data_IF_857732324410
#
_entry.id   IF_857732324410
#
_cell.length_a   1.000
_cell.length_b   1.000
_cell.length_c   1.000
_cell.angle_alpha   90.00
_cell.angle_beta   90.00
_cell.angle_gamma   90.00
#
_symmetry.space_group_name_H-M   'P 1'
#
loop_
_entity.id
_entity.type
_entity.pdbx_description
1 polymer ?
#
# COMPACT_ATOMS: atom_id res chain seq x y z
N UNK A 1 8.91 96.92 -14.13
CA UNK A 1 7.74 96.09 -13.79
C UNK A 1 9.17 94.48 -14.20
N UNK A 2 9.23 94.06 -12.64
CA UNK A 2 9.97 93.10 -12.54
C UNK A 2 9.20 92.43 -11.62
N UNK A 3 9.13 90.70 -12.17
CA UNK A 3 8.02 89.68 -11.59
C UNK A 3 9.36 88.85 -10.82
N UNK A 4 8.77 88.67 -10.27
CA UNK A 4 9.06 87.02 -9.33
C UNK A 4 9.48 85.87 -9.78
N UNK A 5 10.14 85.38 -9.32
CA UNK A 5 9.98 83.49 -8.86
C UNK A 5 10.58 83.15 -8.16
N UNK A 6 10.07 82.70 -6.97
CA UNK A 6 10.48 82.08 -6.02
C UNK A 6 10.82 80.77 -6.16
N UNK A 7 11.73 79.98 -5.66
CA UNK A 7 11.72 78.40 -5.85
C UNK A 7 11.61 77.82 -4.54
N UNK A 8 11.23 76.85 -3.98
CA UNK A 8 11.32 76.24 -3.09
C UNK A 8 11.33 74.73 -3.21
N UNK A 9 12.27 74.20 -2.74
CA UNK A 9 12.57 72.71 -2.41
C UNK A 9 11.45 71.78 -1.97
N UNK A 10 11.04 70.80 -2.78
CA UNK A 10 10.26 69.76 -2.33
C UNK A 10 10.83 68.77 -2.09
N UNK A 11 10.65 68.28 -1.00
CA UNK A 11 10.99 67.22 0.04
C UNK A 11 10.31 65.84 -0.60
N UNK A 12 11.06 65.30 -1.34
CA UNK A 12 10.78 62.91 -1.61
C UNK A 12 10.38 62.61 -0.68
N UNK A 13 9.24 62.20 -0.18
CA UNK A 13 8.68 61.24 0.73
C UNK A 13 9.35 60.33 0.06
N UNK A 14 10.35 59.12 0.61
CA UNK A 14 10.51 57.72 -0.20
C UNK A 14 9.73 57.01 0.70
N UNK A 15 8.79 56.18 -0.31
CA UNK A 15 7.56 55.36 0.13
C UNK A 15 8.79 53.76 0.13
N UNK A 16 8.82 53.32 1.37
CA UNK A 16 9.59 52.29 1.26
C UNK A 16 8.16 51.25 0.75
N UNK A 17 8.64 50.38 -0.28
CA UNK A 17 7.25 49.16 -0.62
C UNK A 17 7.76 48.38 0.24
N UNK A 18 7.27 47.35 1.02
CA UNK A 18 7.31 46.39 1.28
C UNK A 18 6.56 45.47 0.71
N UNK A 19 7.58 44.62 -0.19
CA UNK A 19 7.34 43.61 -1.17
C UNK A 19 6.69 42.40 0.45
N UNK A 20 6.20 42.09 0.47
CA UNK A 20 5.68 40.76 1.16
C UNK A 20 6.16 39.71 0.56
N UNK A 21 7.37 38.97 1.01
CA UNK A 21 7.05 37.35 0.49
C UNK A 21 6.28 36.68 0.27
N UNK A 22 5.43 36.77 -0.67
CA UNK A 22 4.59 35.55 -0.56
C UNK A 22 4.77 34.19 -0.74
N UNK A 23 4.92 33.67 0.53
CA UNK A 23 5.71 32.29 0.73
C UNK A 23 5.21 31.27 -0.50
N UNK A 24 5.90 30.76 -0.89
CA UNK A 24 5.45 29.56 -1.71
C UNK A 24 4.91 28.36 -1.46
N UNK A 25 3.47 28.08 -1.32
CA UNK A 25 2.32 26.94 -0.93
C UNK A 25 3.61 25.46 -0.87
N UNK A 26 3.69 25.23 0.43
CA UNK A 26 4.46 23.79 0.46
C UNK A 26 3.74 22.78 -0.26
N UNK A 27 4.74 22.01 -0.60
CA UNK A 27 4.33 20.70 -1.62
C UNK A 27 4.91 19.78 -1.01
N UNK A 28 4.02 18.47 -0.42
CA UNK A 28 4.41 17.13 0.37
C UNK A 28 4.30 15.84 -0.99
N UNK A 29 5.42 15.53 -1.12
CA UNK A 29 5.63 14.72 -2.54
C UNK A 29 5.56 13.46 -1.80
N UNK A 30 4.59 12.50 -2.21
CA UNK A 30 4.42 10.92 -1.85
C UNK A 30 4.70 10.43 -2.40
N UNK A 31 5.51 9.36 -2.41
CA UNK A 31 5.34 7.98 -3.60
C UNK A 31 4.65 6.81 -2.68
N UNK A 32 3.60 6.51 -3.59
CA UNK A 32 2.95 5.30 -3.71
C UNK A 32 2.41 4.54 -4.64
N UNK A 33 1.48 3.34 -4.31
CA UNK A 33 1.47 2.36 -5.73
C UNK A 33 0.92 2.84 -6.71
N UNK A 34 0.41 2.85 -7.59
CA UNK A 34 -0.17 3.26 -9.06
C UNK A 34 -1.93 3.02 -9.02
N UNK A 35 -2.22 1.71 -7.90
CA UNK A 35 -3.80 1.82 -7.60
C UNK A 35 -4.14 2.61 -6.85
N UNK A 36 -2.95 3.19 -5.15
CA UNK A 36 -3.78 4.16 -4.79
C UNK A 36 -4.06 5.47 -5.32
N UNK A 37 -3.25 6.05 -6.37
CA UNK A 37 -3.26 7.58 -6.79
C UNK A 37 -4.26 7.26 -8.18
N UNK A 38 -4.83 6.05 -8.58
CA UNK A 38 -6.22 6.56 -10.01
C UNK A 38 -6.98 6.83 -9.29
N UNK A 39 -7.69 7.17 -10.24
CA UNK A 39 -9.18 7.95 -10.07
C UNK A 39 -10.05 7.81 -8.76
N UNK A 40 -10.26 5.79 -9.14
CA UNK A 40 -10.85 4.78 -8.41
C UNK A 40 -10.54 4.41 -6.71
N UNK A 41 -8.83 4.77 -6.67
CA UNK A 41 -8.12 4.49 -5.54
C UNK A 41 -8.82 5.72 -4.21
N UNK A 42 -7.69 5.11 -3.11
CA UNK A 42 -7.93 6.54 -2.17
C UNK A 42 -7.48 7.82 -2.97
N UNK A 43 -6.74 7.78 -3.28
CA UNK A 43 -5.35 9.15 -3.00
C UNK A 43 -6.14 10.30 -3.68
N UNK A 44 -7.20 10.58 -4.59
CA UNK A 44 -8.37 11.88 -4.86
C UNK A 44 -8.99 12.07 -3.71
N UNK A 45 -9.24 11.18 -2.72
CA UNK A 45 -10.34 11.14 -1.51
C UNK A 45 -9.18 11.87 -0.60
N UNK A 46 -7.83 11.40 -0.05
CA UNK A 46 -7.01 11.37 0.81
C UNK A 46 -6.45 12.96 0.24
N UNK A 47 -6.06 13.40 -0.82
CA UNK A 47 -5.26 14.68 -1.43
C UNK A 47 -6.26 15.71 -1.09
N UNK A 48 -7.76 15.64 -1.00
CA UNK A 48 -8.79 16.97 -1.04
C UNK A 48 -9.22 16.51 0.63
N UNK A 49 -8.96 15.72 0.75
CA UNK A 49 -9.19 15.63 2.68
C UNK A 49 -7.96 16.38 3.62
N UNK A 50 -6.88 16.13 3.14
CA UNK A 50 -5.46 16.56 3.64
C UNK A 50 -5.38 17.88 3.32
N UNK A 51 -5.88 18.81 2.31
CA UNK A 51 -5.60 19.80 1.62
C UNK A 51 -6.45 20.86 2.60
N UNK A 52 -7.69 19.80 2.74
CA UNK A 52 -8.74 21.02 3.58
C UNK A 52 -8.30 21.33 4.89
N UNK A 53 -6.86 20.54 5.39
CA UNK A 53 -6.86 21.07 6.61
C UNK A 53 -5.47 21.75 6.84
N UNK A 54 -4.89 21.82 5.53
CA UNK A 54 -3.57 22.45 5.60
C UNK A 54 -3.54 23.57 4.35
N UNK A 55 -2.75 24.43 4.63
CA UNK A 55 -2.28 25.55 3.19
C UNK A 55 -1.34 25.39 2.33
N UNK A 56 -1.48 23.91 1.74
CA UNK A 56 -0.32 23.00 1.24
C UNK A 56 -0.55 22.45 0.07
N UNK A 57 -0.25 21.39 -0.52
CA UNK A 57 -0.04 20.83 -1.65
C UNK A 57 0.10 19.23 -1.75
N UNK A 58 -0.64 18.12 -1.65
CA UNK A 58 -0.39 17.26 -1.53
C UNK A 58 -0.11 16.45 -2.92
N UNK A 59 1.52 16.25 -3.31
CA UNK A 59 1.80 15.30 -4.72
C UNK A 59 1.59 14.33 -4.21
N UNK A 60 0.68 13.17 -4.70
CA UNK A 60 0.39 11.59 -5.22
C UNK A 60 1.24 11.21 -5.71
N UNK A 61 2.60 10.67 -5.99
CA UNK A 61 3.40 9.79 -7.28
C UNK A 61 2.92 8.48 -7.31
N UNK A 62 2.50 7.93 -8.37
CA UNK A 62 2.13 6.69 -8.65
C UNK A 62 3.35 6.18 -9.07
N UNK A 63 3.92 4.62 -8.50
CA UNK A 63 4.77 4.10 -9.22
C UNK A 63 4.13 2.89 -9.28
N UNK A 64 4.92 1.80 -9.94
CA UNK A 64 4.89 0.60 -10.19
C UNK A 64 3.65 -0.52 -8.86
N UNK A 65 4.82 -0.79 -8.03
CA UNK A 65 4.38 -1.43 -6.93
C UNK A 65 4.81 -1.15 -5.44
N UNK A 66 4.58 -1.91 -4.67
CA UNK A 66 5.34 -1.60 -3.40
C UNK A 66 6.89 -2.36 -3.04
N UNK A 67 7.17 -3.51 -3.92
CA UNK A 67 8.58 -3.57 -3.42
C UNK A 67 9.36 -2.77 -4.92
N UNK A 68 8.71 -2.52 -5.70
CA UNK A 68 9.09 -1.42 -6.95
C UNK A 68 9.64 -0.12 -6.46
N UNK A 69 8.46 0.50 -5.18
CA UNK A 69 8.86 2.16 -4.71
C UNK A 69 10.44 1.66 -3.86
N UNK A 70 10.35 0.68 -3.11
CA UNK A 70 11.46 0.81 -2.18
C UNK A 70 13.08 0.46 -3.00
N UNK A 71 12.83 -0.38 -3.94
CA UNK A 71 14.03 -0.29 -4.77
C UNK A 71 14.13 0.91 -5.55
N UNK A 72 12.97 1.55 -6.20
CA UNK A 72 13.63 2.74 -6.73
C UNK A 72 13.99 3.96 -5.52
N UNK A 73 13.36 3.85 -4.50
CA UNK A 73 13.81 4.93 -3.72
C UNK A 73 15.22 4.47 -2.96
N UNK A 74 15.94 2.93 -3.13
CA UNK A 74 16.90 2.96 -2.37
C UNK A 74 18.15 3.23 -3.85
N UNK A 75 17.44 3.25 -5.29
CA UNK A 75 18.87 3.70 -6.20
C UNK A 75 18.67 5.05 -6.13
N UNK A 76 17.39 6.12 -5.88
CA UNK A 76 17.69 7.40 -5.91
C UNK A 76 18.36 8.19 -4.30
N UNK A 77 18.26 7.37 -3.72
CA UNK A 77 18.64 7.55 -2.26
C UNK A 77 18.54 9.09 -1.47
N UNK A 78 19.52 10.03 -1.19
CA UNK A 78 19.37 11.20 -1.20
C UNK A 78 19.18 12.45 -1.52
N UNK A 79 19.00 11.92 -3.06
CA UNK A 79 18.28 12.90 -4.21
C UNK A 79 17.23 12.53 -4.46
N UNK A 80 16.46 11.70 -3.87
CA UNK A 80 15.34 11.62 -3.87
C UNK A 80 14.20 12.92 -3.63
N UNK A 81 13.27 13.11 -5.12
CA UNK A 81 12.12 14.07 -4.58
C UNK A 81 11.38 13.61 -3.27
N UNK A 82 10.68 12.41 -3.08
CA UNK A 82 10.16 12.26 -2.46
C UNK A 82 10.15 12.66 -0.69
N UNK A 83 9.42 13.14 -0.31
CA UNK A 83 9.24 13.82 1.06
C UNK A 83 8.65 12.43 2.29
N UNK A 84 7.84 11.23 1.67
CA UNK A 84 7.30 10.22 2.35
C UNK A 84 7.43 9.16 1.24
N UNK A 85 7.20 8.16 2.27
CA UNK A 85 6.79 6.31 0.97
C UNK A 85 5.68 6.27 1.73
N UNK A 86 5.04 5.84 1.14
CA UNK A 86 3.66 5.44 1.53
C UNK A 86 2.97 3.72 0.71
N UNK A 87 2.64 2.85 1.14
CA UNK A 87 2.48 1.40 0.62
C UNK A 87 3.55 0.92 0.28
N UNK A 88 4.86 0.76 1.41
CA UNK A 88 5.33 -0.59 1.43
C UNK A 88 4.56 -1.51 2.76
N UNK A 89 5.10 -2.86 3.10
CA UNK A 89 4.37 -3.31 4.26
C UNK A 89 5.39 -3.93 4.96
N UNK A 90 5.10 -4.55 6.86
CA UNK A 90 5.82 -4.92 7.14
C UNK A 90 6.75 -6.32 7.00
N UNK A 91 6.53 -6.83 6.16
CA UNK A 91 7.55 -7.67 4.92
C UNK A 91 8.61 -7.21 4.26
N UNK A 92 8.73 -5.24 4.57
CA UNK A 92 9.96 -4.59 3.69
C UNK A 92 10.36 -3.69 4.91
N UNK A 93 9.39 -3.20 6.44
CA UNK A 93 9.84 -2.24 7.24
C UNK A 93 11.52 -2.76 7.06
N UNK A 94 12.17 -3.81 8.33
CA UNK A 94 13.29 -4.15 8.21
C UNK A 94 14.47 -3.85 7.04
N UNK A 95 13.95 -4.23 6.01
CA UNK A 95 15.09 -3.87 4.78
C UNK A 95 15.16 -1.90 4.58
N UNK A 96 13.85 -1.59 5.10
CA UNK A 96 13.42 0.17 4.38
C UNK A 96 14.33 0.47 5.19
N UNK A 97 14.20 0.38 6.92
CA UNK A 97 15.29 1.07 8.19
C UNK A 97 16.97 0.61 7.63
N UNK A 98 17.14 -0.79 7.43
CA UNK A 98 18.77 -0.82 7.14
C UNK A 98 19.04 0.15 5.99
N UNK A 99 18.46 0.69 4.82
CA UNK A 99 18.77 1.71 4.08
C UNK A 99 19.30 3.16 4.75
N UNK A 100 18.60 3.53 6.16
CA UNK A 100 18.68 4.47 6.29
C UNK A 100 18.37 5.53 6.05
N UNK A 101 17.28 5.57 5.01
CA UNK A 101 16.56 6.83 4.45
C UNK A 101 15.62 7.29 5.30
N UNK A 102 14.99 6.84 6.32
CA UNK A 102 13.98 7.13 6.87
C UNK A 102 14.08 7.77 8.29
N UNK A 103 13.16 9.04 8.40
CA UNK A 103 13.24 9.76 9.56
C UNK A 103 12.45 8.69 10.81
N UNK A 104 12.72 8.73 11.75
CA UNK A 104 11.63 8.79 13.22
C UNK A 104 10.60 9.95 13.06
N UNK A 105 9.09 9.70 13.10
CA UNK A 105 7.73 9.77 12.80
C UNK A 105 7.96 10.17 15.00
N UNK A 106 8.26 10.07 15.18
CA UNK A 106 7.82 10.59 16.86
C UNK A 106 5.98 10.52 17.32
N UNK A 107 5.36 9.69 16.49
CA UNK A 107 3.90 9.62 16.85
C UNK A 107 3.55 8.43 17.79
N UNK A 108 2.66 7.94 18.17
CA UNK A 108 2.07 7.17 18.63
C UNK A 108 0.75 6.44 18.53
N UNK A 109 1.08 5.43 17.95
CA UNK A 109 -0.71 4.68 17.93
C UNK A 109 -1.49 4.46 19.40
N UNK A 110 -1.91 5.19 19.88
CA UNK A 110 -2.86 4.69 21.42
C UNK A 110 -3.76 3.27 21.16
N UNK A 111 -4.51 3.95 20.10
CA UNK A 111 -5.40 2.67 19.63
C UNK A 111 -5.85 2.39 18.45
N UNK A 112 -5.29 1.18 18.28
CA UNK A 112 -5.70 0.51 16.72
C UNK A 112 -6.42 -0.79 16.99
N UNK A 113 -6.95 -1.30 15.85
CA UNK A 113 -7.77 -2.11 15.43
C UNK A 113 -6.62 -3.51 14.93
N UNK A 114 -5.25 -3.58 14.96
CA UNK A 114 -4.80 -4.25 14.45
C UNK A 114 -4.37 -5.55 15.78
N UNK A 115 -4.15 -6.84 15.28
CA UNK A 115 -4.44 -7.53 16.24
C UNK A 115 -3.53 -7.82 17.73
N UNK A 116 -2.03 -6.92 17.20
CA UNK A 116 -1.38 -7.15 18.04
C UNK A 116 -0.99 -5.53 18.21
N UNK A 117 -0.12 -4.80 19.10
CA UNK A 117 0.10 -3.54 19.73
C UNK A 117 1.30 -2.80 18.49
N UNK A 118 1.43 -1.84 17.74
CA UNK A 118 1.94 -1.12 16.95
C UNK A 118 3.35 -0.46 17.87
N UNK A 119 4.16 -0.99 17.66
CA UNK A 119 5.38 -0.33 18.48
C UNK A 119 6.45 0.14 17.17
N UNK A 120 6.35 0.69 16.24
CA UNK A 120 7.40 1.24 15.41
C UNK A 120 7.46 3.08 15.64
N UNK A 121 8.56 2.93 15.36
CA UNK A 121 9.42 4.72 15.57
C UNK A 121 9.59 5.31 14.31
N UNK A 122 9.43 4.90 13.00
CA UNK A 122 10.03 5.35 11.56
C UNK A 122 8.50 4.56 10.84
N UNK A 123 8.07 3.44 10.68
CA UNK A 123 6.86 3.45 9.90
C UNK A 123 5.56 3.25 10.51
N UNK A 124 4.45 4.03 10.34
CA UNK A 124 3.36 4.28 10.60
C UNK A 124 2.34 3.75 9.42
N UNK A 125 1.45 2.20 10.62
CA UNK A 125 0.67 1.86 9.61
C UNK A 125 -0.53 2.41 9.34
N UNK A 126 -1.42 1.86 8.21
CA UNK A 126 -2.32 3.26 7.81
C UNK A 126 -3.74 2.11 7.50
N UNK A 127 -3.38 0.94 7.10
CA UNK A 127 -4.57 0.10 6.96
C UNK A 127 -3.66 -1.55 7.02
N UNK A 128 -4.32 -2.73 6.62
CA UNK A 128 -4.20 -3.96 6.88
C UNK A 128 -5.28 -4.57 6.36
N UNK A 129 -4.93 -6.05 5.48
CA UNK A 129 -5.68 -6.94 4.78
C UNK A 129 -5.14 -8.44 5.00
N UNK A 130 -5.48 -9.36 4.21
CA UNK A 130 -5.00 -10.48 4.32
C UNK A 130 -5.10 -11.51 2.71
N UNK A 131 -4.19 -11.55 2.19
CA UNK A 131 -3.94 -12.57 1.06
C UNK A 131 -4.66 -13.57 0.88
N UNK A 132 -5.64 -14.00 -0.25
CA UNK A 132 -6.35 -14.78 -0.62
C UNK A 132 -6.55 -14.65 -1.86
N UNK A 133 -6.83 -16.06 -2.52
CA UNK A 133 -7.20 -16.27 -3.90
C UNK A 133 -8.77 -15.99 -3.96
N UNK A 134 -9.23 -14.66 -4.85
CA UNK A 134 -10.13 -14.48 -5.88
C UNK A 134 -10.88 -15.28 -6.57
N UNK A 135 -12.07 -15.47 -6.78
CA UNK A 135 -12.77 -16.70 -7.91
C UNK A 135 -14.21 -16.10 -8.18
N UNK A 136 -14.90 -16.51 -9.23
CA UNK A 136 -15.99 -16.28 -9.72
C UNK A 136 -16.76 -17.41 -8.86
N UNK A 137 -17.91 -17.58 -7.94
CA UNK A 137 -18.46 -18.08 -7.86
C UNK A 137 -19.71 -19.09 -8.66
N UNK A 138 -19.42 -18.36 -9.85
CA UNK A 138 -20.44 -18.86 -11.46
C UNK A 138 -19.86 -19.80 -11.76
N UNK A 139 -18.40 -20.08 -11.70
CA UNK A 139 -17.47 -20.75 -12.68
C UNK A 139 -16.74 -21.45 -11.77
N UNK A 140 -16.44 -21.54 -10.37
CA UNK A 140 -15.66 -22.29 -9.87
C UNK A 140 -16.70 -22.67 -8.57
N UNK A 141 -17.31 -23.99 -8.82
CA UNK A 141 -18.24 -24.67 -7.58
C UNK A 141 -17.86 -24.91 -6.24
N UNK A 142 -16.75 -25.55 -6.69
CA UNK A 142 -15.34 -25.84 -5.98
C UNK A 142 -14.38 -25.44 -5.75
N UNK A 143 -14.34 -24.14 -5.33
CA UNK A 143 -13.13 -23.39 -5.11
C UNK A 143 -12.16 -24.67 -3.64
N UNK A 144 -10.67 -24.49 -4.15
CA UNK A 144 -9.63 -24.98 -3.11
C UNK A 144 -10.10 -24.48 -1.63
N UNK A 145 -9.96 -25.66 -0.67
CA UNK A 145 -10.66 -25.03 1.14
C UNK A 145 -9.25 -24.58 1.38
N UNK A 146 -7.85 -25.04 1.47
CA UNK A 146 -6.38 -24.71 1.97
C UNK A 146 -5.65 -24.21 0.56
N UNK A 147 -4.38 -23.94 0.98
CA UNK A 147 -3.64 -23.71 0.38
C UNK A 147 -2.71 -25.13 -0.47
N UNK A 148 -2.51 -25.78 0.57
CA UNK A 148 -2.10 -27.10 0.15
C UNK A 148 -3.04 -27.86 -1.35
N UNK A 149 -4.57 -27.79 -0.94
CA UNK A 149 -5.30 -28.29 -1.72
C UNK A 149 -5.07 -27.24 -3.60
N UNK A 150 -4.90 -25.90 -3.27
CA UNK A 150 -4.88 -25.04 -4.35
C UNK A 150 -3.43 -25.51 -4.99
N UNK A 151 -2.45 -25.94 -4.31
CA UNK A 151 -0.88 -26.57 -4.84
C UNK A 151 -0.84 -27.58 -5.50
N UNK A 152 -1.43 -28.82 -4.62
CA UNK A 152 -1.38 -30.16 -5.07
C UNK A 152 -2.15 -31.13 -5.55
N UNK A 153 -3.35 -30.38 -5.90
CA UNK A 153 -4.62 -31.02 -7.20
C UNK A 153 -4.06 -30.39 -8.36
N UNK A 154 -3.42 -30.97 -8.93
CA UNK A 154 -2.66 -31.21 -10.21
C UNK A 154 -3.62 -30.91 -11.42
N UNK A 155 -4.91 -31.23 -11.50
CA UNK A 155 -6.59 -30.45 -12.16
C UNK A 155 -7.21 -29.37 -11.12
N UNK A 156 -6.51 -28.47 -10.65
CA UNK A 156 -7.00 -27.53 -9.68
C UNK A 156 -6.98 -26.70 -10.57
N UNK A 157 -7.60 -25.30 -10.32
CA UNK A 157 -7.76 -24.10 -11.25
C UNK A 157 -6.62 -23.81 -11.25
N UNK A 158 -7.12 -22.58 -12.75
CA UNK A 158 -5.63 -21.92 -13.45
C UNK A 158 -5.91 -20.53 -12.12
N UNK A 159 -4.38 -19.80 -11.97
CA UNK A 159 -4.27 -18.52 -11.47
C UNK A 159 -3.62 -17.97 -11.99
N UNK A 160 -3.93 -16.30 -11.55
CA UNK A 160 -3.11 -15.56 -11.79
C UNK A 160 -2.39 -15.05 -10.49
N UNK A 161 -1.14 -14.82 -10.66
CA UNK A 161 -0.21 -14.16 -9.17
C UNK A 161 0.59 -12.86 -9.59
N UNK A 162 0.90 -12.03 -9.04
CA UNK A 162 2.32 -11.13 -8.90
C UNK A 162 3.72 -11.18 -8.58
N UNK A 163 4.52 -10.78 -9.25
CA UNK A 163 5.77 -10.98 -8.86
C UNK A 163 6.32 -10.52 -7.43
N UNK A 164 6.62 -11.67 -6.64
CA UNK A 164 7.43 -10.58 -5.37
C UNK A 164 8.68 -10.31 -5.52
N UNK A 165 9.06 -10.27 -6.72
CA UNK A 165 9.93 -8.87 -6.96
C UNK A 165 9.86 -7.47 -7.36
N UNK A 166 8.27 -7.25 -7.39
CA UNK A 166 8.07 -5.73 -7.67
C UNK A 166 7.11 -5.90 -6.72
N UNK A 167 5.90 -6.93 -6.57
CA UNK A 167 4.78 -6.66 -6.04
C UNK A 167 4.76 -7.00 -4.50
N UNK A 168 3.86 -6.33 -3.70
CA UNK A 168 4.06 -6.72 -2.00
C UNK A 168 2.46 -7.80 -2.10
N UNK A 169 1.48 -8.17 -2.62
CA UNK A 169 1.13 -9.41 -3.31
C UNK A 169 1.84 -10.32 -3.37
N UNK A 170 2.46 -10.35 -4.21
CA UNK A 170 3.17 -11.25 -5.16
C UNK A 170 4.55 -11.88 -3.52
N UNK A 171 5.05 -10.99 -2.95
CA UNK A 171 5.89 -11.04 -2.16
C UNK A 171 4.82 -11.97 -0.79
N UNK A 172 3.88 -11.41 -0.70
CA UNK A 172 3.20 -12.11 0.03
C UNK A 172 2.93 -13.58 0.06
N UNK A 173 2.25 -13.99 -1.39
CA UNK A 173 2.62 -15.06 -1.75
C UNK A 173 3.60 -15.91 -1.29
N UNK A 174 4.78 -15.44 -1.98
CA UNK A 174 6.14 -16.16 -1.88
C UNK A 174 6.06 -16.55 -0.27
N UNK A 175 5.54 -15.51 0.46
CA UNK A 175 5.84 -16.35 2.12
C UNK A 175 4.74 -16.58 2.66
N UNK A 176 3.74 -16.61 2.52
CA UNK A 176 2.38 -17.51 2.23
C UNK A 176 2.81 -19.04 2.15
N UNK A 177 3.51 -19.41 0.87
CA UNK A 177 3.58 -20.75 1.11
C UNK A 177 4.83 -21.23 1.58
N UNK A 178 5.87 -20.20 1.61
CA UNK A 178 7.06 -20.60 2.86
C UNK A 178 6.51 -21.15 4.13
N UNK A 179 5.73 -19.84 4.28
CA UNK A 179 5.48 -20.54 5.95
C UNK A 179 3.91 -22.17 5.78
N UNK A 180 3.84 -22.27 4.68
CA UNK A 180 3.40 -23.37 4.38
C UNK A 180 3.90 -24.63 3.98
N UNK A 181 4.94 -24.31 3.77
CA UNK A 181 5.87 -25.70 3.20
C UNK A 181 7.24 -25.61 3.33
N UNK A 182 7.74 -24.72 3.78
CA UNK A 182 8.97 -24.23 4.37
C UNK A 182 9.98 -24.69 3.44
N UNK A 183 10.74 -25.80 3.98
CA UNK A 183 11.86 -26.58 2.71
C UNK A 183 11.08 -27.05 2.05
N UNK A 184 10.22 -26.98 1.78
CA UNK A 184 9.18 -28.22 0.38
C UNK A 184 8.77 -27.23 -0.44
N UNK A 185 9.05 -25.31 -0.20
CA UNK A 185 8.42 -24.71 -0.77
C UNK A 185 8.79 -24.48 -2.26
N UNK A 186 9.84 -24.97 -2.54
CA UNK A 186 10.38 -25.49 -4.38
C UNK A 186 9.35 -26.28 -4.40
N UNK A 187 8.76 -26.92 -4.38
CA UNK A 187 8.09 -28.77 -4.72
C UNK A 187 6.63 -27.50 -4.79
N UNK A 188 6.04 -27.22 -4.08
CA UNK A 188 4.67 -25.99 -3.84
C UNK A 188 5.51 -25.53 -5.22
N UNK A 189 6.16 -24.78 -5.26
CA UNK A 189 6.08 -23.43 -6.40
C UNK A 189 6.30 -24.53 -8.35
N UNK A 190 6.84 -25.78 -8.02
CA UNK A 190 6.98 -26.53 -9.06
C UNK A 190 5.40 -27.30 -9.84
N UNK A 191 5.11 -27.85 -8.67
CA UNK A 191 3.14 -28.19 -8.56
C UNK A 191 2.31 -27.08 -9.56
N UNK A 192 2.59 -25.72 -8.33
CA UNK A 192 1.31 -24.38 -8.33
C UNK A 192 1.78 -24.12 -10.20
N UNK A 193 3.14 -24.27 -10.67
CA UNK A 193 3.77 -23.28 -12.17
C UNK A 193 3.04 -24.32 -12.80
N UNK A 194 2.56 -25.24 -13.13
CA UNK A 194 1.66 -25.98 -14.37
C UNK A 194 0.74 -25.51 -14.42
N UNK A 195 -0.01 -24.34 -13.47
CA UNK A 195 -1.47 -23.59 -13.20
C UNK A 195 -1.21 -22.08 -13.04
N UNK A 196 -0.31 -21.13 -13.48
CA UNK A 196 -0.48 -20.17 -13.28
C UNK A 196 0.09 -19.45 -14.72
N UNK A 197 -1.40 -18.84 -14.86
CA UNK A 197 -1.16 -18.17 -16.42
C UNK A 197 -0.58 -17.18 -16.66
N UNK A 198 -0.24 -16.36 -15.69
CA UNK A 198 0.43 -14.95 -15.86
C UNK A 198 0.96 -14.81 -13.85
N UNK A 199 2.56 -14.11 -14.36
CA UNK A 199 2.97 -13.70 -13.51
C UNK A 199 3.05 -11.95 -13.26
N UNK A 200 2.27 -11.60 -13.40
CA UNK A 200 2.09 -9.96 -13.46
C UNK A 200 3.02 -9.07 -12.80
N UNK A 201 3.82 -7.81 -12.64
CA UNK A 201 4.70 -6.84 -12.22
C UNK A 201 3.88 -6.53 -10.98
N UNK A 202 2.31 -6.28 -11.16
CA UNK A 202 1.70 -5.78 -10.47
C UNK A 202 0.17 -6.32 -10.30
N UNK A 203 -0.65 -5.48 -8.80
CA UNK A 203 -1.74 -6.26 -8.59
C UNK A 203 -3.13 -5.61 -9.41
N UNK A 204 -3.03 -4.45 -10.10
CA UNK A 204 -4.04 -3.95 -11.00
C UNK A 204 -3.79 -5.35 -12.54
N UNK A 205 -3.03 -5.31 -12.28
CA UNK A 205 -2.71 -5.74 -14.25
C UNK A 205 -3.28 -7.74 -13.50
N UNK A 206 -2.92 -8.11 -13.20
CA UNK A 206 -3.43 -9.79 -12.41
C UNK A 206 -5.20 -9.95 -12.23
N UNK A 207 -5.51 -8.97 -11.42
CA UNK A 207 -7.21 -8.73 -11.41
C UNK A 207 -7.58 -8.00 -12.59
N UNK A 208 -7.14 -7.71 -13.51
CA UNK A 208 -7.70 -6.93 -14.58
C UNK A 208 -7.65 -8.25 -15.38
N UNK A 209 -6.99 -8.63 -15.19
CA UNK A 209 -6.80 -10.28 -16.13
C UNK A 209 -7.93 -11.51 -15.78
N UNK A 210 -8.05 -11.17 -14.58
CA UNK A 210 -8.75 -12.11 -13.84
C UNK A 210 -10.53 -11.48 -14.09
N UNK A 211 -11.00 -10.63 -14.08
CA UNK A 211 -12.40 -9.83 -14.38
C UNK A 211 -12.73 -9.43 -15.85
N UNK A 212 -11.72 -10.08 -16.82
CA UNK A 212 -11.61 -10.49 -18.13
C UNK A 212 -12.05 -12.37 -18.26
N UNK A 213 -11.52 -13.01 -17.19
CA UNK A 213 -11.79 -14.30 -16.96
C UNK A 213 -10.48 -14.71 -17.57
N UNK A 214 -9.57 -14.17 -17.98
CA UNK A 214 -8.17 -15.44 -18.05
C UNK A 214 -7.74 -16.76 -17.00
N UNK A 215 -7.88 -16.36 -16.01
CA UNK A 215 -7.93 -17.76 -14.96
C UNK A 215 -9.12 -17.94 -14.14
N UNK A 216 -9.40 -18.80 -13.47
CA UNK A 216 -9.94 -19.55 -12.32
C UNK A 216 -9.95 -18.61 -11.08
N UNK A 217 -9.03 -18.59 -10.90
CA UNK A 217 -9.02 -17.26 -9.29
C UNK A 217 -7.70 -16.47 -9.62
N UNK A 218 -7.47 -15.21 -8.55
CA UNK A 218 -6.61 -14.45 -8.71
C UNK A 218 -5.94 -14.52 -7.09
N UNK A 219 -4.89 -14.19 -7.19
CA UNK A 219 -4.05 -13.56 -5.81
C UNK A 219 -4.43 -12.09 -5.49
N UNK A 220 -5.37 -11.87 -4.43
CA UNK A 220 -5.77 -10.69 -4.42
C UNK A 220 -6.26 -10.99 -2.62
N UNK A 221 -7.00 -10.02 -2.16
CA UNK A 221 -7.14 -9.82 -0.57
C UNK A 221 -8.76 -10.78 -0.01
N UNK A 222 -8.59 -10.83 1.12
CA UNK A 222 -10.19 -11.25 1.69
C UNK A 222 -11.02 -10.83 1.86
N UNK A 223 -10.65 -8.74 1.52
CA UNK A 223 -11.46 -8.00 1.63
C UNK A 223 -11.72 -7.20 -0.04
N UNK A 224 -11.32 -8.35 -1.18
CA UNK A 224 -11.35 -7.79 -2.48
C UNK A 224 -13.41 -8.08 -2.77
N UNK A 225 -14.04 -9.01 -2.69
CA UNK A 225 -15.06 -8.96 -2.41
C UNK A 225 -16.33 -8.16 -2.26
N UNK A 226 -15.75 -7.51 -1.19
CA UNK A 226 -15.92 -6.14 -0.57
C UNK A 226 -16.53 -5.08 -1.73
N UNK A 227 -15.48 -4.93 -2.41
CA UNK A 227 -15.15 -3.88 -3.99
C UNK A 227 -16.93 -4.48 -4.62
N UNK A 228 -16.85 -5.41 -4.97
CA UNK A 228 -18.34 -6.16 -6.00
C UNK A 228 -19.36 -5.57 -5.16
N UNK A 229 -19.40 -6.41 -4.06
CA UNK A 229 -20.81 -5.84 -3.05
C UNK A 229 -21.29 -4.73 -3.25
N UNK A 230 -20.03 -3.82 -2.99
CA UNK A 230 -20.71 -2.50 -2.18
C UNK A 230 -20.96 -1.37 -3.77
N UNK A 231 -19.65 -1.72 -4.54
CA UNK A 231 -19.44 -0.68 -5.91
C UNK A 231 -20.09 -1.03 -6.69
N UNK A 232 -20.42 -2.66 -7.04
CA UNK A 232 -21.00 -3.05 -8.34
C UNK A 232 -22.67 -3.57 -7.84
N UNK A 233 -22.70 -4.02 -6.98
CA UNK A 233 -23.62 -5.00 -6.62
C UNK A 233 -23.77 -6.12 -6.90
N UNK A 234 -22.56 -6.61 -7.28
CA UNK A 234 -22.47 -8.35 -7.72
C UNK A 234 -21.87 -9.05 -6.70
N UNK A 235 -22.70 -10.30 -6.14
CA UNK A 235 -22.39 -10.98 -5.45
C UNK A 235 -21.76 -12.21 -6.09
N UNK A 236 -21.19 -12.07 -7.53
CA UNK A 236 -20.74 -13.96 -7.83
C UNK A 236 -19.50 -13.86 -6.98
N UNK A 237 -18.62 -13.13 -6.85
CA UNK A 237 -16.93 -12.45 -6.59
C UNK A 237 -16.90 -13.01 -4.91
N UNK A 238 -16.02 -14.12 -4.43
CA UNK A 238 -15.59 -14.43 -3.51
C UNK A 238 -14.16 -15.01 -3.20
N UNK A 239 -13.77 -14.61 -1.98
CA UNK A 239 -11.97 -15.10 -1.23
C UNK A 239 -12.09 -16.67 -1.14
N UNK A 240 -11.59 -17.56 -1.26
CA UNK A 240 -11.24 -18.53 -0.72
C UNK A 240 -11.03 -18.88 0.42
N UNK A 241 -11.48 -19.63 1.66
CA UNK A 241 -11.13 -19.51 2.44
C UNK A 241 -10.18 -20.69 3.05
N UNK A 242 -8.60 -20.55 3.44
CA UNK A 242 -7.90 -21.41 3.38
C UNK A 242 -7.62 -22.20 4.65
N UNK A 243 -7.92 -23.36 5.28
CA UNK A 243 -7.90 -23.89 6.56
C UNK A 243 -6.51 -23.84 7.35
N UNK A 244 -5.50 -23.38 6.73
CA UNK A 244 -4.16 -23.25 7.23
C UNK A 244 -4.08 -21.60 7.69
N UNK A 245 -4.84 -20.57 6.92
CA UNK A 245 -5.18 -18.80 7.70
C UNK A 245 -4.12 -18.29 6.26
N UNK A 246 -4.69 -17.48 6.90
CA UNK A 246 -4.07 -16.30 5.17
C UNK A 246 -2.97 -15.24 5.80
N UNK A 247 -1.93 -15.12 4.84
CA UNK A 247 -1.39 -14.07 5.45
C UNK A 247 -1.38 -12.66 5.59
N UNK A 248 -1.19 -12.10 7.01
CA UNK A 248 -1.49 -10.78 7.35
C UNK A 248 -0.48 -9.67 6.18
N UNK A 249 -1.24 -8.85 5.89
CA UNK A 249 -0.66 -7.71 5.45
C UNK A 249 -0.98 -6.52 6.11
N UNK A 250 -0.11 -5.82 6.45
CA UNK A 250 -0.15 -4.12 7.34
C UNK A 250 0.97 -3.09 5.82
N UNK A 251 0.46 -2.39 5.51
CA UNK A 251 0.68 -1.16 4.82
C UNK A 251 0.67 -0.24 5.76
N UNK A 252 2.15 0.19 5.47
CA UNK A 252 3.22 1.70 6.30
C UNK A 252 3.32 2.44 5.42
N UNK A 253 3.16 3.75 6.19
CA UNK A 253 4.37 5.05 5.37
C UNK A 253 5.27 5.22 6.41
N UNK A 254 6.16 5.78 5.40
CA UNK A 254 7.64 6.62 6.26
C UNK A 254 7.83 7.69 6.01
N UNK A 255 8.43 8.58 7.14
CA UNK A 255 9.25 10.23 6.82
C UNK A 255 10.57 9.91 5.61
N UNK A 256 10.69 10.76 5.18
CA UNK A 256 12.19 10.25 4.50
C UNK A 256 13.24 11.26 5.32
N UNK A 257 14.20 10.97 5.28
CA UNK A 257 15.34 11.85 6.07
C UNK A 257 15.40 13.32 5.26
N UNK A 258 16.05 13.39 3.99
CA UNK A 258 16.08 13.99 3.03
C UNK A 258 15.22 15.06 2.42
N UNK A 259 13.83 14.62 3.22
CA UNK A 259 12.60 15.79 3.13
C UNK A 259 13.23 16.87 3.45
N UNK A 260 12.24 18.09 3.44
CA UNK A 260 12.67 19.44 3.34
C UNK A 260 11.52 19.82 4.25
N UNK A 261 10.28 18.98 3.97
CA UNK A 261 8.98 18.98 4.39
C UNK A 261 8.68 17.85 5.78
N UNK A 262 9.74 17.93 6.66
CA UNK A 262 9.25 16.79 8.02
C UNK A 262 8.53 17.32 8.82
N UNK A 263 7.77 18.65 9.04
CA UNK A 263 6.74 18.92 9.78
C UNK A 263 5.10 18.21 8.81
N UNK A 264 5.74 19.10 7.22
CA UNK A 264 4.35 18.75 6.95
C UNK A 264 3.90 17.33 6.77
N UNK A 265 5.46 16.28 6.58
CA UNK A 265 5.09 15.08 6.28
C UNK A 265 4.80 14.49 7.62
N UNK A 266 4.94 14.61 9.03
CA UNK A 266 4.80 13.96 10.10
C UNK A 266 2.89 14.69 10.33
N UNK A 267 2.59 15.56 9.59
CA UNK A 267 0.93 16.32 10.20
C UNK A 267 0.38 15.31 9.21
N UNK A 268 0.80 14.90 7.89
CA UNK A 268 0.49 13.88 7.47
C UNK A 268 0.44 12.52 7.90
N UNK A 269 0.98 12.33 8.68
CA UNK A 269 1.47 10.74 8.94
C UNK A 269 0.05 10.91 10.47
N UNK A 270 0.14 12.28 11.20
CA UNK A 270 -1.40 11.97 12.11
C UNK A 270 -2.50 12.47 11.36
N UNK A 271 -2.63 12.80 9.88
CA UNK A 271 -3.78 13.44 9.44
C UNK A 271 -3.97 11.09 8.70
N UNK A 272 -3.13 10.48 8.72
CA UNK A 272 -3.61 9.20 7.60
C UNK A 272 -4.16 8.38 9.90
N UNK A 273 -3.97 8.69 10.69
CA UNK A 273 -4.86 8.21 12.31
C UNK A 273 -5.86 8.68 12.41
N UNK A 274 -5.85 10.25 11.15
CA UNK A 274 -7.68 10.68 11.82
C UNK A 274 -9.16 9.36 10.93
N UNK A 275 -9.78 9.94 11.31
CA UNK A 275 -11.35 9.47 11.38
C UNK A 275 -11.56 10.04 9.55
N UNK A 276 -11.27 11.09 9.06
CA UNK A 276 -11.44 11.64 7.63
C UNK A 276 -10.44 10.52 6.94
N UNK A 277 -9.69 10.15 7.14
CA UNK A 277 -8.54 9.06 6.14
C UNK A 277 -9.26 7.86 6.28
N UNK A 278 -9.18 7.58 7.66
CA UNK A 278 -9.60 5.94 8.41
C UNK A 278 -11.35 5.59 7.52
N UNK A 279 -11.58 6.18 7.27
CA UNK A 279 -13.07 6.48 6.83
C UNK A 279 -12.82 6.18 5.67
N UNK A 280 -11.85 6.39 4.45
CA UNK A 280 -11.93 6.03 3.44
C UNK A 280 -11.07 4.94 2.88
N UNK A 281 -10.81 4.61 3.57
CA UNK A 281 -9.69 2.78 3.33
C UNK A 281 -10.64 2.15 3.40
N UNK A 282 -11.70 1.86 3.88
CA UNK A 282 -12.29 0.66 3.39
C UNK A 282 -13.20 0.48 1.99
N UNK A 283 -13.52 1.64 1.32
CA UNK A 283 -14.35 1.68 0.21
C UNK A 283 -13.23 2.27 -0.91
N UNK A 284 -12.29 2.16 -0.85
CA UNK A 284 -11.24 3.02 -1.99
C UNK A 284 -10.36 1.49 -2.19
N UNK A 285 -9.64 2.02 -1.18
CA UNK A 285 -8.60 0.77 -0.64
C UNK A 285 -8.91 -0.68 -0.82
N UNK A 286 -10.27 -0.86 -0.33
CA UNK A 286 -11.05 -1.91 -0.13
C UNK A 286 -9.58 -2.78 1.34
N UNK A 287 -9.53 -2.15 1.86
CA UNK A 287 -8.46 -2.71 3.15
C UNK A 287 -9.04 -2.36 4.58
N UNK A 288 -8.79 -3.10 5.60
CA UNK A 288 -9.18 -2.78 7.31
C UNK A 288 -8.51 -1.61 7.58
N UNK A 289 -9.06 -0.63 8.15
CA UNK A 289 -8.84 0.40 8.86
C UNK A 289 -7.85 0.21 9.87
N UNK A 290 -6.66 0.97 10.06
CA UNK A 290 -5.81 0.43 11.41
C UNK A 290 -6.19 1.23 13.14
N UNK A 291 -7.22 2.48 12.15
CA UNK A 291 -7.62 3.35 13.57
C UNK A 291 -9.03 3.60 13.47
N UNK A 292 -10.15 2.89 12.78
CA UNK A 292 -11.46 2.86 12.92
C UNK A 292 -11.70 1.62 13.44
N UNK A 293 -12.73 1.75 14.62
CA UNK A 293 -13.48 0.52 14.56
C UNK A 293 -14.31 -0.38 13.69
N UNK A 294 -14.13 -2.02 14.31
CA UNK A 294 -14.85 -3.04 13.08
C UNK A 294 -16.24 -2.61 12.89
N UNK A 295 -16.54 -2.41 14.16
CA UNK A 295 -18.56 -1.63 14.17
C UNK A 295 -18.36 -0.44 13.41
N UNK A 296 -17.62 0.39 12.82
CA UNK A 296 -18.08 1.43 11.99
C UNK A 296 -17.81 1.28 10.78
N UNK A 297 -17.23 -0.44 10.06
CA UNK A 297 -17.30 -0.64 8.91
C UNK A 297 -18.59 -1.17 8.15
N UNK A 298 -18.84 -0.83 7.06
CA UNK A 298 -19.92 -1.46 6.05
C UNK A 298 -20.64 -2.67 6.46
N UNK A 299 -21.71 -2.93 6.53
CA UNK A 299 -22.36 -4.32 6.87
C UNK A 299 -21.40 -5.81 5.74
N UNK A 300 -21.40 -5.31 4.68
CA UNK A 300 -20.90 -6.21 3.43
C UNK A 300 -19.39 -6.66 4.55
N UNK A 301 -18.86 -5.59 4.98
CA UNK A 301 -17.69 -6.46 5.61
C UNK A 301 -17.61 -7.56 6.51
N UNK A 302 -19.13 -7.80 7.23
CA UNK A 302 -19.13 -8.89 8.14
C UNK A 302 -19.48 -10.26 7.29
N UNK A 303 -19.71 -9.99 5.57
CA UNK A 303 -19.65 -11.37 4.97
C UNK A 303 -18.54 -11.68 4.36
N UNK A 304 -17.53 -11.15 4.80
CA UNK A 304 -16.65 -11.55 4.00
C UNK A 304 -15.81 -12.80 4.86
N UNK A 305 -14.69 -13.69 4.18
CA UNK A 305 -14.44 -14.35 4.99
C UNK A 305 -13.23 -14.40 6.04
N UNK A 306 -13.43 -15.32 7.21
CA UNK A 306 -12.41 -15.31 7.97
C UNK A 306 -11.00 -15.24 7.75
N UNK A 307 -10.16 -14.74 7.98
CA UNK A 307 -8.57 -14.61 8.07
C UNK A 307 -7.88 -15.90 8.51
N UNK A 308 -9.04 -16.17 9.87
CA UNK A 308 -7.99 -16.83 10.82
C UNK A 308 -7.56 -18.51 10.71
N UNK A 309 -6.62 -18.91 11.66
CA UNK A 309 -5.14 -18.01 11.89
C UNK A 309 -4.71 -16.77 11.03
N UNK A 310 -4.25 -15.79 11.49
CA UNK A 310 -3.31 -14.63 10.86
C UNK A 310 -2.14 -15.21 10.80
N UNK A 311 -1.06 -15.05 9.67
CA UNK A 311 0.19 -15.89 9.49
C UNK A 311 1.06 -14.71 9.26
N UNK A 312 1.91 -14.37 9.80
CA UNK A 312 2.73 -13.15 9.22
C UNK A 312 4.39 -13.90 10.07
N UNK A 313 5.39 -13.48 8.80
CA UNK A 313 6.44 -13.59 9.56
C UNK A 313 6.97 -12.43 10.23
N UNK A 314 8.18 -12.51 11.22
CA UNK A 314 9.16 -11.49 11.56
C UNK A 314 9.76 -11.03 11.40
N UNK A 315 9.98 -9.46 10.69
CA UNK A 315 10.31 -8.58 9.57
C UNK A 315 11.68 -8.68 9.61
N UNK A 316 12.72 -8.84 10.76
CA UNK A 316 13.99 -9.31 10.53
C UNK A 316 14.01 -10.33 9.90
N UNK A 317 13.19 -11.21 10.11
CA UNK A 317 13.59 -13.20 9.29
C UNK A 317 13.11 -12.86 7.74
N UNK A 318 12.55 -11.96 7.40
CA UNK A 318 11.92 -11.35 5.91
C UNK A 318 13.12 -11.05 5.42
N UNK A 319 13.72 -9.88 6.40
CA UNK A 319 14.93 -9.14 5.20
C UNK A 319 15.76 -9.93 5.72
N UNK A 320 16.40 -11.20 6.65
CA UNK A 320 17.34 -11.76 6.38
C UNK A 320 17.60 -12.73 5.08
N UNK A 321 16.27 -13.54 4.18
CA UNK A 321 15.75 -14.45 4.18
C UNK A 321 15.55 -14.10 2.59
N UNK A 322 14.55 -12.94 2.52
CA UNK A 322 14.08 -12.99 1.55
C UNK A 322 14.59 -12.72 0.14
N UNK A 323 15.80 -12.51 -0.12
CA UNK A 323 16.76 -12.67 -1.24
C UNK A 323 16.60 -14.30 -1.87
N UNK A 324 16.86 -15.18 -0.44
CA UNK A 324 17.61 -16.65 -0.77
C UNK A 324 15.79 -17.14 -1.43
N UNK A 325 14.69 -16.79 -0.70
CA UNK A 325 13.58 -17.10 -1.02
C UNK A 325 12.97 -16.75 -3.01
N UNK A 326 13.60 -15.09 -2.67
CA UNK A 326 12.96 -15.18 -3.86
C UNK A 326 13.89 -15.62 -5.00
N UNK A 327 15.35 -16.50 -5.02
CA UNK A 327 15.91 -17.18 -5.91
C UNK A 327 15.98 -18.31 -5.99
N UNK A 328 15.21 -18.86 -4.87
CA UNK A 328 14.25 -20.87 -4.74
C UNK A 328 13.34 -20.40 -5.67
N UNK A 329 12.30 -19.67 -5.55
CA UNK A 329 11.46 -19.19 -5.88
C UNK A 329 11.38 -19.10 -8.14
N UNK A 330 12.59 -17.84 -7.86
CA UNK A 330 12.87 -17.80 -9.49
C UNK A 330 13.59 -19.25 -10.39
N UNK A 331 14.21 -20.52 -9.53
CA UNK A 331 15.14 -21.19 -9.82
C UNK A 331 14.26 -22.08 -10.50
N UNK A 332 12.51 -22.35 -9.93
CA UNK A 332 11.85 -22.81 -10.07
C UNK A 332 10.65 -22.43 -11.16
N UNK A 333 10.60 -21.38 -11.59
CA UNK A 333 9.66 -20.64 -12.27
C UNK A 333 10.20 -20.63 -13.52
N UNK A 334 11.47 -20.61 -13.60
CA UNK A 334 12.21 -20.19 -14.66
C UNK A 334 12.59 -21.83 -15.97
N UNK A 335 12.39 -22.96 -15.19
CA UNK A 335 12.30 -24.21 -15.83
C UNK A 335 10.93 -24.41 -16.69
#
# INVERSE_FOLDING_TARGET
>A
MIFFRRFYPGAALALCLAFGAQAATPTLTVYTYDSFTSDWGPGPQVKKAFEARCDCILELVGLEDGVSMLNRLKLEGNNTKADMLLGIDTNLTAEARATGLFAEHALKLETSSLPEPWADNMFLPYDYGYFAFVYNKERLSNPPVSLRQLVEDENGPSILIQDPRTSTPGLGLLLWVKKIYGDRADDAWAKLSKRIVTVSKGWSEAYGLFLKNEADMVLSYTTSPAYHLIAEQDRRFAAAEFSEGHYQQIEVAGVLRSSRQQSLARDFLEFMLSEDFQTIIPTTNWMYPVALPAASLRPEFSQLVDPSPALLFDDKLVASMRKQWIDEWLEVMSR
#
